data_IF_241416436212
#
_entry.id   IF_241416436212
#
_cell.length_a   1.000
_cell.length_b   1.000
_cell.length_c   1.000
_cell.angle_alpha   90.00
_cell.angle_beta   90.00
_cell.angle_gamma   90.00
#
_symmetry.space_group_name_H-M   'P 1'
#
loop_
_entity.id
_entity.type
_entity.pdbx_description
1 polymer ?
#
# COMPACT_ATOMS: atom_id res chain seq x y z
N UNK A 1 53.47 -43.79 -36.76
CA UNK A 1 52.74 -45.08 -37.17
C UNK A 1 53.24 -46.69 -36.08
N UNK A 2 52.15 -47.27 -35.63
CA UNK A 2 50.96 -47.18 -35.82
C UNK A 2 50.25 -48.26 -34.87
N UNK A 3 49.12 -48.44 -34.94
CA UNK A 3 47.92 -49.80 -34.02
C UNK A 3 48.06 -50.70 -34.25
N UNK A 4 47.85 -51.58 -32.90
CA UNK A 4 46.69 -52.33 -33.24
C UNK A 4 46.17 -52.80 -31.80
N UNK A 5 45.02 -53.40 -32.28
CA UNK A 5 44.23 -53.23 -30.88
C UNK A 5 43.59 -54.79 -31.51
N UNK A 6 43.13 -55.60 -29.98
CA UNK A 6 41.87 -56.89 -30.26
C UNK A 6 41.51 -56.82 -28.38
N UNK A 7 40.29 -56.75 -28.23
CA UNK A 7 39.20 -57.87 -28.58
C UNK A 7 39.15 -58.63 -27.45
N UNK A 8 37.97 -59.28 -26.91
CA UNK A 8 36.68 -59.04 -27.35
C UNK A 8 35.62 -59.39 -25.70
N UNK A 9 34.64 -59.40 -25.85
CA UNK A 9 33.29 -60.18 -25.28
C UNK A 9 32.84 -59.48 -23.85
N UNK A 10 31.13 -59.15 -24.23
CA UNK A 10 29.63 -59.69 -24.17
C UNK A 10 29.73 -60.16 -22.65
N UNK A 11 28.49 -60.00 -21.83
CA UNK A 11 26.97 -60.00 -22.44
C UNK A 11 26.11 -58.95 -21.66
N UNK A 12 25.37 -58.01 -22.06
CA UNK A 12 24.26 -58.06 -22.20
C UNK A 12 23.00 -57.93 -20.67
N UNK A 13 22.43 -56.80 -20.71
CA UNK A 13 21.49 -56.77 -19.36
C UNK A 13 20.20 -55.33 -19.93
N UNK A 14 19.68 -55.30 -20.98
CA UNK A 14 18.45 -53.93 -20.77
C UNK A 14 17.65 -54.22 -19.58
N UNK A 15 17.08 -52.55 -19.38
CA UNK A 15 15.76 -52.82 -18.48
C UNK A 15 15.99 -51.14 -18.08
N UNK A 16 14.73 -50.36 -19.39
CA UNK A 16 14.30 -49.20 -18.62
C UNK A 16 14.25 -48.28 -18.59
N UNK A 17 14.79 -47.25 -19.47
CA UNK A 17 14.62 -45.87 -19.41
C UNK A 17 13.37 -45.53 -19.01
N UNK A 18 13.25 -45.17 -17.84
CA UNK A 18 12.18 -44.19 -17.54
C UNK A 18 12.30 -42.71 -18.04
N UNK A 19 11.45 -42.29 -19.36
CA UNK A 19 11.22 -41.23 -19.66
C UNK A 19 10.40 -40.39 -19.03
N UNK A 20 10.57 -39.14 -17.69
CA UNK A 20 9.80 -38.88 -17.01
C UNK A 20 9.51 -37.41 -17.90
N UNK A 21 8.51 -37.18 -19.15
CA UNK A 21 7.86 -36.16 -19.42
C UNK A 21 8.31 -35.07 -18.41
N UNK A 22 9.17 -34.17 -19.20
CA UNK A 22 9.37 -32.81 -18.88
C UNK A 22 7.55 -31.86 -19.05
N UNK A 23 6.88 -31.99 -18.49
CA UNK A 23 5.80 -30.75 -18.47
C UNK A 23 6.01 -29.33 -18.61
N UNK A 24 6.13 -28.85 -20.03
CA UNK A 24 6.64 -27.15 -19.71
C UNK A 24 5.27 -26.70 -18.74
N UNK A 25 6.46 -26.20 -17.39
CA UNK A 25 5.23 -25.54 -16.66
C UNK A 25 5.78 -24.05 -16.96
N UNK A 26 4.25 -24.11 -17.62
CA UNK A 26 3.97 -22.03 -18.11
C UNK A 26 3.77 -21.53 -17.29
N UNK A 27 5.40 -20.90 -16.88
CA UNK A 27 5.11 -20.22 -15.89
C UNK A 27 3.94 -18.51 -16.50
N UNK A 28 2.78 -18.68 -16.44
CA UNK A 28 2.02 -17.88 -16.12
C UNK A 28 1.91 -17.33 -14.93
N UNK A 29 3.08 -17.34 -13.65
CA UNK A 29 2.85 -16.32 -12.87
C UNK A 29 3.61 -14.77 -13.57
N UNK A 30 2.36 -14.35 -13.21
CA UNK A 30 2.84 -12.74 -13.32
C UNK A 30 2.83 -12.39 -11.61
N UNK A 31 4.57 -11.81 -12.27
CA UNK A 31 4.35 -11.38 -10.08
C UNK A 31 3.38 -10.27 -9.86
N UNK A 32 2.32 -10.60 -8.69
CA UNK A 32 1.73 -10.32 -8.23
C UNK A 32 1.97 -9.05 -7.99
N UNK A 33 0.98 -8.16 -8.45
CA UNK A 33 1.11 -6.33 -7.65
C UNK A 33 1.52 -6.06 -6.78
N UNK A 34 1.40 -6.97 -5.64
CA UNK A 34 1.64 -6.49 -4.50
C UNK A 34 3.50 -6.36 -4.24
N UNK A 35 3.74 -7.00 -4.91
CA UNK A 35 6.16 -6.97 -4.55
C UNK A 35 6.35 -5.71 -4.97
N UNK A 36 5.57 -4.87 -6.31
CA UNK A 36 6.52 -4.27 -7.31
C UNK A 36 6.34 -2.46 -6.42
N UNK A 37 5.94 -2.51 -5.95
CA UNK A 37 5.39 -1.27 -4.83
C UNK A 37 6.66 -0.51 -4.04
N UNK A 38 7.45 -1.13 -3.39
CA UNK A 38 8.89 -0.59 -2.73
C UNK A 38 9.76 -0.26 -3.90
N UNK A 39 9.67 -0.70 -4.99
CA UNK A 39 10.76 -0.33 -5.56
C UNK A 39 10.34 1.10 -6.76
N UNK A 40 9.56 1.42 -6.97
CA UNK A 40 8.48 2.48 -7.71
C UNK A 40 8.56 4.24 -7.22
N UNK A 41 8.61 3.71 -6.27
CA UNK A 41 9.25 5.45 -5.13
C UNK A 41 10.40 5.00 -4.31
N UNK A 42 10.58 6.44 -4.20
CA UNK A 42 11.98 6.61 -3.09
C UNK A 42 11.05 6.69 -1.60
N UNK A 43 11.26 5.56 -1.31
CA UNK A 43 10.38 5.24 0.23
C UNK A 43 11.19 5.81 1.13
N UNK A 44 10.74 6.42 2.32
CA UNK A 44 11.26 6.96 3.23
C UNK A 44 10.99 6.33 4.55
N UNK A 45 12.26 5.96 5.03
CA UNK A 45 12.56 4.28 6.16
C UNK A 45 11.60 5.83 7.36
N UNK A 46 10.78 5.28 8.01
CA UNK A 46 10.11 5.77 9.51
C UNK A 46 10.46 5.20 10.75
N UNK A 47 10.54 5.41 11.91
CA UNK A 47 10.48 4.41 13.20
C UNK A 47 9.43 5.40 14.02
N UNK A 48 9.09 6.63 13.88
CA UNK A 48 7.55 6.95 14.32
C UNK A 48 6.86 8.11 13.47
N UNK A 49 5.71 7.89 13.40
CA UNK A 49 5.15 8.55 12.59
C UNK A 49 5.01 10.36 13.21
N UNK A 50 5.16 11.33 12.38
CA UNK A 50 5.31 12.60 12.52
C UNK A 50 3.42 12.99 12.43
N UNK A 51 2.51 12.64 12.24
CA UNK A 51 1.46 12.63 12.04
C UNK A 51 0.83 13.81 13.55
N UNK A 52 0.19 14.70 13.20
CA UNK A 52 -0.38 15.68 14.43
C UNK A 52 -1.38 14.80 14.90
N UNK A 53 -1.95 13.91 13.98
CA UNK A 53 -3.69 13.67 14.68
C UNK A 53 -2.86 12.41 15.54
N UNK A 54 -3.09 12.88 16.79
CA UNK A 54 -2.56 11.90 18.19
C UNK A 54 -3.63 10.33 17.78
N UNK A 55 -4.57 10.26 17.12
CA UNK A 55 -5.46 9.06 16.94
C UNK A 55 -4.95 8.27 15.66
N UNK A 56 -4.22 8.35 14.92
CA UNK A 56 -3.71 8.08 13.92
C UNK A 56 -2.22 7.48 13.87
N UNK A 57 -1.85 8.03 14.63
CA UNK A 57 -0.20 8.49 14.68
C UNK A 57 0.69 7.34 15.21
N UNK A 58 1.62 6.07 14.44
CA UNK A 58 1.96 5.09 14.82
C UNK A 58 3.97 5.36 15.74
N UNK A 59 3.17 5.63 16.92
CA UNK A 59 4.58 5.58 18.22
C UNK A 59 5.59 5.07 17.30
N UNK A 60 6.70 4.88 18.22
CA UNK A 60 8.03 4.66 18.53
C UNK A 60 7.83 3.34 19.37
N UNK A 61 7.63 2.62 18.15
CA UNK A 61 7.67 0.54 18.87
C UNK A 61 9.13 -0.11 18.66
N UNK A 62 10.22 0.57 17.89
CA UNK A 62 11.71 0.29 17.58
C UNK A 62 11.71 -0.89 16.51
N UNK A 63 10.59 -0.72 15.65
CA UNK A 63 10.10 -1.20 14.55
C UNK A 63 10.61 0.00 12.91
N UNK A 64 11.58 -0.52 12.40
CA UNK A 64 11.11 0.15 11.37
C UNK A 64 10.24 0.21 10.39
N UNK A 65 9.50 1.09 9.61
CA UNK A 65 8.53 0.92 8.61
C UNK A 65 8.66 1.79 7.51
N UNK A 66 7.90 1.42 6.52
CA UNK A 66 7.92 2.29 5.07
C UNK A 66 6.04 2.50 5.57
N UNK A 67 5.53 3.88 5.06
CA UNK A 67 4.43 4.32 4.58
C UNK A 67 4.03 3.88 3.10
N UNK A 68 3.31 3.33 2.45
CA UNK A 68 3.02 2.85 1.15
C UNK A 68 2.36 4.10 0.47
N UNK A 69 0.89 4.01 1.85
CA UNK A 69 -0.06 4.53 0.90
C UNK A 69 -1.10 5.32 2.30
N UNK A 70 -2.01 5.74 2.07
CA UNK A 70 -3.01 6.88 3.06
C UNK A 70 -4.29 7.32 2.49
N UNK A 71 -5.19 6.68 3.11
CA UNK A 71 -6.26 7.52 2.16
C UNK A 71 -7.38 7.70 3.88
N UNK A 72 -7.80 8.58 3.45
CA UNK A 72 -8.89 9.49 4.00
C UNK A 72 -10.42 9.14 3.78
N UNK A 73 -11.18 8.35 4.56
CA UNK A 73 -13.23 8.11 3.39
C UNK A 73 -13.71 8.92 4.80
N UNK A 74 -14.56 10.29 3.88
CA UNK A 74 -14.89 10.52 4.75
C UNK A 74 -16.88 9.56 4.00
N UNK A 75 -18.03 10.25 5.71
CA UNK A 75 -19.37 10.22 5.14
C UNK A 75 -19.74 10.31 4.08
N UNK A 76 -20.85 9.82 3.46
CA UNK A 76 -21.46 10.36 2.55
C UNK A 76 -22.46 11.47 2.71
N UNK A 77 -21.96 11.52 4.10
CA UNK A 77 -23.07 13.02 4.52
C UNK A 77 -21.90 13.91 5.13
N UNK A 78 -20.25 13.54 4.90
CA UNK A 78 -19.82 14.38 5.82
C UNK A 78 -19.75 16.21 4.53
N UNK A 79 -18.43 16.65 5.12
CA UNK A 79 -18.41 18.09 4.63
C UNK A 79 -18.26 17.72 3.22
N UNK A 80 -18.82 19.03 2.27
CA UNK A 80 -18.90 19.29 1.14
C UNK A 80 -17.62 20.03 0.66
N UNK A 81 -16.51 19.34 0.33
CA UNK A 81 -15.36 20.30 0.03
C UNK A 81 -14.87 20.81 -1.39
N UNK A 82 -16.62 20.95 -1.83
CA UNK A 82 -16.42 21.57 -3.47
C UNK A 82 -17.71 22.65 -3.08
N UNK A 83 -17.88 22.44 -1.44
CA UNK A 83 -18.95 23.82 -1.66
C UNK A 83 -18.35 25.50 -2.23
N UNK A 84 -17.40 25.78 -2.01
CA UNK A 84 -16.92 27.24 -2.53
C UNK A 84 -16.50 27.14 -3.72
N UNK A 85 -16.26 25.87 -4.80
CA UNK A 85 -16.68 26.23 -6.09
C UNK A 85 -17.86 26.13 -6.75
N UNK A 86 -18.80 25.37 -5.92
CA UNK A 86 -20.58 25.77 -6.61
C UNK A 86 -20.48 27.27 -6.18
N UNK A 87 -20.59 27.70 -5.03
CA UNK A 87 -21.41 29.40 -4.39
C UNK A 87 -20.80 30.25 -5.42
N UNK A 88 -19.44 29.89 -5.80
CA UNK A 88 -18.73 30.87 -6.91
C UNK A 88 -19.58 30.46 -8.18
N UNK A 89 -19.12 29.65 -8.81
CA UNK A 89 -19.78 29.43 -9.87
C UNK A 89 -21.64 29.99 -9.98
N UNK A 90 -22.52 29.87 -8.87
CA UNK A 90 -23.09 30.67 -8.98
C UNK A 90 -23.35 32.01 -9.10
N UNK A 91 -22.47 32.42 -7.95
CA UNK A 91 -22.64 34.24 -8.38
C UNK A 91 -21.75 34.95 -9.45
N UNK A 92 -20.82 33.99 -10.09
CA UNK A 92 -20.62 33.91 -11.83
C UNK A 92 -21.47 34.34 -12.57
N UNK A 93 -22.53 33.03 -12.65
CA UNK A 93 -23.42 32.63 -13.32
C UNK A 93 -24.19 33.90 -13.43
N UNK A 94 -24.78 34.51 -12.24
CA UNK A 94 -25.56 35.49 -11.76
C UNK A 94 -25.19 37.22 -12.37
N UNK A 95 -23.76 37.21 -13.45
CA UNK A 95 -23.25 38.49 -13.60
C UNK A 95 -23.45 38.87 -14.92
N UNK A 96 -24.02 37.94 -15.81
CA UNK A 96 -24.48 37.87 -17.19
C UNK A 96 -26.13 37.18 -17.55
N UNK A 97 -26.51 38.43 -18.25
CA UNK A 97 -27.88 38.44 -18.68
C UNK A 97 -28.47 36.75 -18.33
N UNK A 98 -29.61 37.23 -17.14
CA UNK A 98 -30.84 36.24 -16.41
C UNK A 98 -31.94 36.28 -17.37
N UNK A 99 -31.64 35.50 -18.38
CA UNK A 99 -33.27 34.91 -18.60
C UNK A 99 -33.64 33.70 -17.73
N UNK A 100 -34.40 34.21 -16.23
CA UNK A 100 -34.86 33.34 -15.48
C UNK A 100 -36.10 32.22 -16.42
N UNK A 101 -35.51 30.86 -16.29
CA UNK A 101 -36.54 29.79 -16.36
C UNK A 101 -37.32 29.49 -15.01
N UNK A 102 -38.56 28.89 -15.25
CA UNK A 102 -39.47 28.74 -14.35
C UNK A 102 -38.99 27.74 -13.45
N UNK A 103 -39.18 28.31 -12.49
CA UNK A 103 -38.55 27.77 -10.69
C UNK A 103 -37.89 26.52 -10.75
N UNK A 104 -36.69 26.10 -10.81
CA UNK A 104 -35.60 25.14 -10.69
C UNK A 104 -35.59 24.91 -9.15
N UNK A 105 -36.14 23.98 -8.74
CA UNK A 105 -36.22 23.19 -7.11
C UNK A 105 -34.71 22.94 -7.42
N UNK A 106 -33.58 23.37 -6.70
CA UNK A 106 -32.67 23.09 -6.52
C UNK A 106 -32.55 22.10 -5.49
N UNK A 107 -32.47 21.01 -5.63
CA UNK A 107 -32.58 19.99 -4.39
C UNK A 107 -31.31 19.90 -3.65
N UNK A 108 -31.60 19.86 -2.08
CA UNK A 108 -30.32 20.10 -1.16
C UNK A 108 -29.25 19.16 -1.67
N UNK A 109 -28.00 19.28 -0.85
CA UNK A 109 -27.04 18.84 -1.65
C UNK A 109 -26.91 17.40 0.01
N UNK A 110 -26.79 15.76 -0.54
CA UNK A 110 -26.84 15.02 0.55
C UNK A 110 -25.47 15.19 1.69
N UNK A 111 -24.99 16.39 1.72
CA UNK A 111 -23.90 16.88 2.50
C UNK A 111 -24.27 17.42 3.59
N UNK A 112 -24.11 17.11 5.12
CA UNK A 112 -24.53 17.89 5.90
C UNK A 112 -23.42 18.38 6.86
N UNK A 113 -22.29 17.55 6.04
CA UNK A 113 -21.09 18.79 7.33
C UNK A 113 -20.55 17.03 8.60
N UNK A 114 -21.00 16.19 8.22
CA UNK A 114 -20.86 15.20 8.89
C UNK A 114 -18.92 15.14 9.32
N UNK A 115 -18.40 14.85 10.55
CA UNK A 115 -16.96 14.63 10.84
C UNK A 115 -16.76 13.76 10.56
N UNK A 116 -17.35 12.04 10.78
CA UNK A 116 -17.02 10.97 10.86
C UNK A 116 -15.74 10.61 9.12
N UNK A 117 -14.85 10.73 9.42
CA UNK A 117 -14.16 9.86 8.73
C UNK A 117 -13.52 8.63 8.91
N UNK A 118 -12.55 7.53 8.45
CA UNK A 118 -12.26 6.58 8.78
C UNK A 118 -10.55 6.97 7.72
N UNK A 119 -9.95 6.99 8.80
CA UNK A 119 -8.21 6.84 7.93
C UNK A 119 -7.62 5.82 8.26
N UNK A 120 -7.56 5.82 6.93
CA UNK A 120 -6.74 4.15 6.47
C UNK A 120 -4.87 4.13 6.41
N UNK A 121 -4.45 3.78 6.48
CA UNK A 121 -2.95 3.82 6.30
C UNK A 121 -2.57 2.25 6.02
N UNK A 122 -1.51 2.38 4.46
CA UNK A 122 -0.91 1.12 4.54
C UNK A 122 0.83 1.00 4.35
N UNK A 123 0.96 0.03 5.53
CA UNK A 123 2.57 0.06 6.03
C UNK A 123 3.04 -1.27 6.06
N UNK A 124 4.28 -1.20 5.47
CA UNK A 124 5.30 -2.13 5.61
C UNK A 124 6.08 -1.84 7.29
N UNK A 125 6.22 -3.25 7.86
CA UNK A 125 7.16 -3.10 8.98
C UNK A 125 8.42 -3.80 8.84
N UNK A 126 9.42 -3.98 9.58
CA UNK A 126 10.56 -4.46 9.09
C UNK A 126 10.60 -4.93 10.61
N UNK A 127 10.38 -6.30 11.25
CA UNK A 127 10.81 -6.35 12.66
C UNK A 127 12.28 -6.95 12.55
N UNK A 128 12.49 -7.55 11.27
CA UNK A 128 14.22 -8.15 11.32
C UNK A 128 15.25 -6.61 11.68
N UNK A 129 14.57 -5.91 11.31
CA UNK A 129 15.76 -4.66 11.61
C UNK A 129 15.71 -3.59 12.85
N UNK A 130 14.18 -4.41 13.65
CA UNK A 130 14.53 -3.65 14.96
C UNK A 130 14.95 -3.46 15.64
N UNK A 131 15.03 -2.69 16.87
CA UNK A 131 16.17 -1.94 17.63
C UNK A 131 15.68 -2.19 19.09
N UNK A 132 15.85 -2.37 20.17
CA UNK A 132 15.58 -2.28 21.58
C UNK A 132 15.36 -0.84 21.86
N UNK A 133 13.86 -0.88 22.49
CA UNK A 133 13.02 0.73 22.73
C UNK A 133 14.39 1.22 24.30
N UNK A 134 14.80 0.74 24.56
CA UNK A 134 15.59 1.01 25.90
C UNK A 134 17.02 1.40 25.40
N UNK A 135 17.40 0.83 24.43
CA UNK A 135 18.62 1.49 23.54
C UNK A 135 18.49 2.27 22.66
N UNK A 136 17.55 3.57 22.29
CA UNK A 136 17.60 4.25 21.37
C UNK A 136 18.72 4.97 20.82
N UNK A 137 19.14 5.58 20.11
CA UNK A 137 19.55 6.37 19.33
C UNK A 137 19.97 6.19 18.23
N UNK A 138 19.74 7.85 17.58
CA UNK A 138 19.76 7.91 15.95
C UNK A 138 20.65 7.20 15.15
N UNK A 139 22.05 7.20 15.90
CA UNK A 139 23.13 6.54 15.45
C UNK A 139 22.68 5.15 14.93
N UNK A 140 21.92 4.35 15.85
CA UNK A 140 21.46 3.04 15.36
C UNK A 140 20.48 3.05 14.67
N UNK A 141 19.59 4.11 14.75
CA UNK A 141 18.40 3.96 13.72
C UNK A 141 19.10 4.47 12.04
N UNK A 142 20.17 4.75 12.11
CA UNK A 142 20.70 5.16 10.73
C UNK A 142 21.03 4.39 10.28
N UNK A 143 21.88 3.65 10.80
CA UNK A 143 22.78 1.96 10.64
C UNK A 143 21.39 0.77 9.79
N UNK A 144 20.64 0.83 11.06
CA UNK A 144 19.74 -0.18 10.35
C UNK A 144 18.72 0.22 9.77
N UNK A 145 18.81 1.36 8.95
CA UNK A 145 18.19 2.12 8.15
C UNK A 145 18.96 1.94 6.87
N UNK A 146 19.98 2.32 6.76
CA UNK A 146 21.07 2.14 5.94
C UNK A 146 20.99 0.46 5.36
N UNK A 147 21.21 -0.84 6.35
CA UNK A 147 21.07 -1.84 5.81
C UNK A 147 19.73 -2.28 5.40
N UNK A 148 18.46 -1.60 5.85
CA UNK A 148 16.99 -2.09 5.62
C UNK A 148 17.10 -1.69 3.50
N UNK A 149 17.64 -0.24 3.61
CA UNK A 149 18.01 0.10 2.04
C UNK A 149 18.75 -0.69 1.06
N UNK A 150 19.75 -1.42 1.60
CA UNK A 150 20.50 -2.23 1.05
C UNK A 150 19.63 -3.43 0.59
N UNK A 151 19.45 -4.10 1.53
CA UNK A 151 18.26 -5.09 1.44
C UNK A 151 17.13 -5.05 0.74
N UNK A 152 16.73 -4.01 0.87
CA UNK A 152 15.31 -3.66 -0.14
C UNK A 152 15.70 -3.53 -1.58
N UNK A 153 17.33 -3.44 -1.71
CA UNK A 153 17.52 -2.99 -3.67
C UNK A 153 17.41 -4.14 -4.10
N UNK A 154 18.35 -5.49 -2.65
CA UNK A 154 18.92 -6.85 -3.09
C UNK A 154 17.20 -7.84 -3.47
N UNK A 155 15.99 -7.70 -2.35
CA UNK A 155 14.86 -8.29 -2.46
C UNK A 155 13.71 -7.35 -2.10
N UNK A 156 12.96 -6.86 -3.17
CA UNK A 156 11.64 -6.05 -2.72
C UNK A 156 10.43 -6.66 -1.91
N UNK A 157 10.86 -7.82 -1.59
CA UNK A 157 9.67 -8.70 -0.71
C UNK A 157 10.07 -8.75 1.21
N UNK A 158 10.52 -7.88 1.28
CA UNK A 158 11.14 -7.97 2.71
C UNK A 158 9.76 -7.02 3.61
N UNK A 159 9.44 -7.22 4.88
CA UNK A 159 8.82 -7.18 5.86
C UNK A 159 7.57 -7.69 5.70
N UNK A 160 6.34 -7.15 6.54
CA UNK A 160 5.21 -7.47 6.67
C UNK A 160 4.25 -6.16 6.75
N UNK A 161 3.29 -6.61 5.72
CA UNK A 161 2.42 -5.58 5.19
C UNK A 161 1.11 -5.46 6.51
N UNK A 162 1.15 -4.29 6.69
CA UNK A 162 -0.14 -3.85 7.37
C UNK A 162 -0.75 -3.05 6.97
N UNK A 163 -1.94 -2.93 7.49
CA UNK A 163 -3.21 -2.14 7.18
C UNK A 163 -4.16 -1.20 8.82
N UNK A 164 -3.41 -0.43 8.92
CA UNK A 164 -4.12 0.44 10.03
C UNK A 164 -5.40 1.27 9.38
N UNK A 165 -6.72 0.66 10.23
CA UNK A 165 -7.55 1.32 10.15
C UNK A 165 -8.01 2.12 11.59
N UNK A 166 -8.22 3.53 11.32
CA UNK A 166 -8.50 4.37 12.57
C UNK A 166 -9.94 4.61 12.25
N UNK A 167 -10.81 3.88 12.89
CA UNK A 167 -12.25 4.30 13.21
C UNK A 167 -12.56 5.93 13.59
N UNK A 168 -13.96 5.94 13.15
CA UNK A 168 -14.13 7.40 13.82
C UNK A 168 -14.92 7.17 14.94
N UNK A 169 -14.20 8.37 15.87
CA UNK A 169 -14.18 7.82 17.70
C UNK A 169 -15.92 8.89 17.82
N UNK A 170 -16.47 9.53 16.65
CA UNK A 170 -17.90 9.63 16.90
C UNK A 170 -19.10 9.00 15.80
N UNK A 171 -19.98 8.88 16.66
CA UNK A 171 -21.02 8.22 15.15
C UNK A 171 -21.45 9.43 14.99
N UNK A 172 -22.54 8.90 13.62
CA UNK A 172 -22.79 10.04 12.51
C UNK A 172 -23.47 10.92 13.87
N UNK A 173 -23.41 11.83 14.50
CA UNK A 173 -24.41 13.10 15.00
C UNK A 173 -25.23 13.68 14.50
N UNK A 174 -24.59 14.10 12.98
CA UNK A 174 -25.49 15.58 12.74
C UNK A 174 -26.44 14.66 11.30
N UNK A 175 -26.36 13.50 11.37
CA UNK A 175 -27.75 12.93 10.56
C UNK A 175 -27.64 11.23 10.68
N UNK A 176 -29.36 10.91 10.22
CA UNK A 176 -29.71 9.61 10.66
C UNK A 176 -28.51 9.04 9.79
N UNK A 177 -27.60 7.43 10.52
CA UNK A 177 -27.89 6.75 9.78
C UNK A 177 -29.11 5.84 8.61
N UNK A 178 -28.76 5.76 7.37
CA UNK A 178 -30.04 5.27 6.66
C UNK A 178 -30.71 4.14 7.19
N UNK A 179 -31.74 3.78 7.14
CA UNK A 179 -32.66 2.56 7.05
C UNK A 179 -32.54 2.16 5.37
#
# INVERSE_FOLDING_TARGET
>A
MSIRVSKLSKLCGNSKREQQASTPVINLGRPSAEHADLCKSKHRVRWEDGNKDACTRMGFDGVPFIILDSKILDCQHGVDRHNYRKTKAQSDAHRDHDFKKRRFRVQGTKKFGCEAKINMREVIKFPQFAIPIEIDSRKRRDVAAAKLKEALQENANLGERRIYMYLPPADHTTHLNGE
#
